data_IF_206512153280
#
_entry.id   IF_206512153280
#
_cell.length_a   1.000
_cell.length_b   1.000
_cell.length_c   1.000
_cell.angle_alpha   90.00
_cell.angle_beta   90.00
_cell.angle_gamma   90.00
#
_symmetry.space_group_name_H-M   'P 1'
#
loop_
_entity.id
_entity.type
_entity.pdbx_description
1 polymer ?
#
# COMPACT_ATOMS: atom_id res chain seq x y z
N UNK A 1 -16.82 28.24 -55.31
CA UNK A 1 -17.55 27.08 -54.59
C UNK A 1 -16.30 26.48 -53.71
N UNK A 2 -16.28 26.66 -52.57
CA UNK A 2 -15.55 25.85 -51.67
C UNK A 2 -16.11 25.95 -49.89
N UNK A 3 -17.12 25.40 -49.84
CA UNK A 3 -17.18 25.02 -48.21
C UNK A 3 -16.42 24.59 -47.75
N UNK A 4 -15.85 25.10 -46.74
CA UNK A 4 -14.70 24.27 -45.75
C UNK A 4 -15.90 24.01 -44.50
N UNK A 5 -15.94 22.61 -44.33
CA UNK A 5 -16.99 22.22 -43.65
C UNK A 5 -16.05 22.89 -41.78
N UNK A 6 -17.51 23.04 -41.32
CA UNK A 6 -17.29 23.49 -39.86
C UNK A 6 -17.08 21.99 -39.58
N UNK A 7 -15.64 21.64 -38.92
CA UNK A 7 -15.81 20.08 -38.21
C UNK A 7 -16.60 20.36 -37.07
N UNK A 8 -17.65 19.11 -37.47
CA UNK A 8 -18.53 18.70 -36.47
C UNK A 8 -18.01 18.21 -35.09
N UNK A 9 -17.61 19.10 -34.23
CA UNK A 9 -17.35 18.64 -32.70
C UNK A 9 -18.33 17.68 -32.20
N UNK A 10 -18.62 16.39 -32.43
CA UNK A 10 -20.29 15.85 -32.20
C UNK A 10 -20.26 16.10 -30.66
N UNK A 11 -21.12 16.83 -30.04
CA UNK A 11 -21.75 17.34 -28.82
C UNK A 11 -22.00 15.53 -28.12
N UNK A 12 -21.59 15.28 -27.29
CA UNK A 12 -21.99 14.40 -26.68
C UNK A 12 -23.39 13.97 -26.28
N UNK A 13 -24.41 13.14 -26.27
CA UNK A 13 -25.64 13.26 -25.98
C UNK A 13 -25.58 12.86 -24.76
N UNK A 14 -26.71 14.05 -23.85
CA UNK A 14 -26.66 14.01 -22.38
C UNK A 14 -27.24 12.24 -21.96
N UNK A 15 -26.45 12.15 -21.44
CA UNK A 15 -26.17 11.12 -20.48
C UNK A 15 -26.67 11.02 -19.45
N UNK A 16 -27.90 9.84 -19.07
CA UNK A 16 -28.64 9.38 -17.73
C UNK A 16 -27.26 8.68 -17.05
N UNK A 17 -27.38 8.60 -15.93
CA UNK A 17 -26.64 7.68 -15.13
C UNK A 17 -26.75 6.67 -15.00
N UNK A 18 -25.71 5.77 -14.86
CA UNK A 18 -26.73 4.50 -14.61
C UNK A 18 -27.08 3.92 -12.81
N UNK A 19 -28.16 3.95 -12.58
CA UNK A 19 -27.88 3.78 -11.20
C UNK A 19 -26.66 2.36 -10.45
N UNK A 20 -26.72 3.68 -9.47
CA UNK A 20 -25.62 3.05 -7.92
C UNK A 20 -25.65 2.03 -7.75
N UNK A 21 -24.05 1.18 -7.34
CA UNK A 21 -24.58 -0.74 -6.95
C UNK A 21 -25.60 -0.54 -5.48
N UNK A 22 -26.55 -1.72 -5.75
CA UNK A 22 -27.46 -1.80 -4.27
C UNK A 22 -26.09 -1.95 -3.00
N UNK A 23 -26.74 -0.65 -2.23
CA UNK A 23 -26.00 -1.51 -0.86
C UNK A 23 -26.48 -2.39 -0.46
N UNK A 24 -25.16 -2.86 0.48
CA UNK A 24 -25.96 -3.86 1.41
C UNK A 24 -26.80 -3.42 2.44
N UNK A 25 -28.36 -4.04 2.48
CA UNK A 25 -29.18 -3.46 3.45
C UNK A 25 -28.40 -3.34 5.24
N UNK A 26 -28.54 -3.26 5.87
CA UNK A 26 -28.14 -3.59 6.93
C UNK A 26 -28.86 -4.54 7.51
N UNK A 27 -28.87 -5.91 8.16
CA UNK A 27 -29.93 -6.86 8.66
C UNK A 27 -30.23 -6.12 9.59
N UNK A 28 -31.06 -5.14 10.15
CA UNK A 28 -31.90 -4.83 11.13
C UNK A 28 -32.87 -5.81 11.27
N UNK A 29 -33.10 -6.55 12.74
CA UNK A 29 -34.09 -8.07 13.03
C UNK A 29 -35.23 -6.85 12.66
N UNK A 30 -36.20 -8.13 11.66
CA UNK A 30 -37.33 -7.79 11.24
C UNK A 30 -38.12 -8.33 12.07
N UNK A 31 -39.40 -7.59 12.16
CA UNK A 31 -40.21 -7.81 13.18
C UNK A 31 -41.20 -9.35 13.60
N UNK A 32 -41.45 -10.11 13.98
CA UNK A 32 -42.09 -11.52 13.75
C UNK A 32 -43.45 -10.94 13.05
N UNK A 33 -43.86 -11.56 11.92
CA UNK A 33 -45.42 -11.39 11.06
C UNK A 33 -45.92 -13.01 11.90
N UNK A 34 -46.69 -12.81 12.19
CA UNK A 34 -47.56 -14.27 13.24
C UNK A 34 -48.60 -14.70 11.88
N UNK A 35 -48.19 -16.16 12.12
CA UNK A 35 -49.37 -17.20 11.67
C UNK A 35 -49.86 -18.19 12.87
N UNK A 36 -50.93 -18.38 12.73
CA UNK A 36 -51.11 -19.32 14.31
C UNK A 36 -51.72 -20.65 13.47
N UNK A 37 -50.71 -21.69 14.18
CA UNK A 37 -50.78 -23.05 13.64
C UNK A 37 -50.66 -24.05 15.41
N UNK A 38 -52.09 -24.39 15.72
CA UNK A 38 -52.33 -24.80 17.39
C UNK A 38 -51.28 -26.40 17.92
N UNK A 39 -50.74 -26.26 18.48
CA UNK A 39 -50.12 -27.69 19.40
C UNK A 39 -50.72 -27.07 20.70
N UNK A 40 -50.66 -28.52 21.31
CA UNK A 40 -51.03 -28.30 23.63
C UNK A 40 -49.92 -28.09 23.92
N UNK A 41 -49.97 -27.37 25.05
CA UNK A 41 -48.54 -27.07 25.51
C UNK A 41 -48.21 -28.22 26.39
N UNK A 42 -46.42 -28.77 26.43
CA UNK A 42 -45.56 -28.64 26.99
C UNK A 42 -45.50 -28.91 28.10
N UNK A 43 -45.45 -29.60 29.17
CA UNK A 43 -45.20 -28.48 30.70
C UNK A 43 -43.21 -28.26 30.52
N UNK A 44 -42.95 -27.35 32.10
CA UNK A 44 -41.96 -26.96 31.80
C UNK A 44 -40.52 -27.45 32.31
N UNK A 45 -40.15 -27.57 31.90
CA UNK A 45 -38.18 -28.88 32.23
C UNK A 45 -37.70 -28.10 33.30
N UNK A 46 -36.80 -28.68 34.57
CA UNK A 46 -36.44 -28.19 35.23
C UNK A 46 -35.11 -27.31 34.54
N UNK A 47 -34.86 -26.16 35.58
CA UNK A 47 -33.64 -25.60 35.28
C UNK A 47 -32.23 -26.36 35.71
N UNK A 48 -31.88 -25.19 34.68
CA UNK A 48 -29.94 -26.06 34.48
C UNK A 48 -29.17 -25.92 35.66
N UNK A 49 -28.88 -26.69 36.01
CA UNK A 49 -27.68 -26.51 37.25
C UNK A 49 -26.50 -25.64 37.08
N UNK A 50 -26.56 -24.47 38.02
CA UNK A 50 -25.28 -23.48 37.81
C UNK A 50 -24.35 -23.59 38.14
N UNK A 51 -23.36 -23.14 37.04
CA UNK A 51 -21.56 -23.20 37.27
C UNK A 51 -21.16 -22.69 38.56
N UNK A 52 -20.13 -23.55 38.81
CA UNK A 52 -19.38 -23.28 40.08
C UNK A 52 -18.65 -22.14 39.51
N UNK A 53 -18.64 -20.97 41.27
CA UNK A 53 -18.03 -20.17 41.73
C UNK A 53 -16.17 -20.23 41.01
N UNK A 54 -15.99 -19.09 40.70
CA UNK A 54 -14.48 -18.42 40.25
C UNK A 54 -13.55 -18.26 41.14
N UNK A 55 -12.84 -18.86 41.18
CA UNK A 55 -11.56 -18.51 42.86
C UNK A 55 -11.43 -16.69 42.88
N UNK A 56 -11.32 -16.47 43.82
CA UNK A 56 -11.35 -14.98 44.00
C UNK A 56 -9.71 -14.72 43.45
N UNK A 57 -9.76 -13.17 42.65
CA UNK A 57 -8.48 -12.97 41.90
C UNK A 57 -7.41 -12.39 42.70
N UNK A 58 -6.61 -13.25 42.79
CA UNK A 58 -5.26 -13.04 43.83
C UNK A 58 -4.86 -11.53 43.63
N UNK A 59 -3.79 -11.17 44.79
CA UNK A 59 -3.34 -9.57 44.87
C UNK A 59 -2.50 -9.21 43.31
N UNK A 60 -2.67 -8.14 42.74
CA UNK A 60 -1.66 -7.37 41.61
C UNK A 60 -0.11 -7.56 41.87
N UNK A 61 0.42 -8.45 41.07
CA UNK A 61 2.31 -8.82 41.03
C UNK A 61 2.47 -7.21 41.04
N UNK A 62 3.59 -7.21 41.87
CA UNK A 62 4.63 -5.88 41.38
C UNK A 62 5.05 -5.80 40.47
N UNK A 63 5.36 -4.35 39.87
CA UNK A 63 5.59 -4.40 38.48
C UNK A 63 7.26 -4.94 38.37
N UNK A 64 7.49 -5.25 37.48
CA UNK A 64 8.83 -5.79 36.92
C UNK A 64 9.62 -4.65 36.47
N UNK A 65 10.60 -4.60 36.78
CA UNK A 65 12.02 -4.04 36.23
C UNK A 65 11.99 -3.64 34.99
N UNK A 66 12.11 -2.42 34.79
CA UNK A 66 12.22 -1.56 33.55
C UNK A 66 13.24 -1.99 32.51
N UNK A 67 13.16 -2.69 31.37
CA UNK A 67 13.61 -3.10 30.47
C UNK A 67 14.92 -1.99 30.22
N UNK A 68 16.09 -2.64 30.00
CA UNK A 68 17.74 -1.54 29.97
C UNK A 68 16.92 -1.17 28.50
N UNK A 69 17.31 0.54 28.66
CA UNK A 69 16.92 1.21 27.62
C UNK A 69 18.09 1.02 25.77
N UNK A 70 17.03 1.06 25.06
CA UNK A 70 17.38 1.30 23.72
C UNK A 70 18.12 2.91 23.95
N UNK A 71 19.07 2.41 22.36
CA UNK A 71 20.00 4.07 22.19
C UNK A 71 18.50 5.05 21.47
N UNK A 72 18.88 6.15 21.39
CA UNK A 72 17.38 7.45 20.84
C UNK A 72 18.00 7.60 19.33
N UNK A 73 17.06 7.67 18.36
CA UNK A 73 16.63 7.90 17.35
C UNK A 73 17.48 9.58 17.37
N UNK A 74 18.48 10.09 16.15
CA UNK A 74 18.65 11.34 16.22
C UNK A 74 17.93 12.05 14.72
N UNK A 75 17.07 12.98 15.37
CA UNK A 75 16.24 13.70 14.47
C UNK A 75 17.67 14.93 13.69
N UNK A 76 17.77 15.83 13.20
CA UNK A 76 18.02 16.98 12.99
C UNK A 76 16.85 17.82 12.15
N UNK A 77 16.30 18.36 12.59
CA UNK A 77 15.89 19.75 11.65
C UNK A 77 16.41 21.37 12.36
N UNK A 78 16.44 22.36 11.94
CA UNK A 78 17.40 23.41 12.09
C UNK A 78 18.26 24.47 11.96
N UNK A 79 18.31 25.39 11.64
CA UNK A 79 19.22 25.96 10.80
C UNK A 79 20.24 26.81 11.49
N UNK A 80 21.49 27.45 10.91
CA UNK A 80 22.09 28.67 10.65
C UNK A 80 23.58 28.23 11.36
N UNK A 81 24.47 28.98 10.25
CA UNK A 81 26.03 29.22 9.84
C UNK A 81 26.61 29.78 11.25
N UNK A 82 28.33 30.01 10.80
CA UNK A 82 29.07 29.53 10.06
C UNK A 82 30.64 29.23 11.06
N UNK A 83 32.03 28.82 10.39
CA UNK A 83 33.01 29.30 10.62
C UNK A 83 33.77 27.69 11.47
N UNK A 84 35.26 27.67 11.09
CA UNK A 84 36.25 27.60 10.38
C UNK A 84 37.31 26.55 11.08
N UNK A 85 38.14 26.45 9.86
CA UNK A 85 39.84 26.02 10.12
C UNK A 85 40.17 24.51 10.58
N UNK A 86 40.89 23.95 9.95
CA UNK A 86 42.06 23.24 10.01
C UNK A 86 42.29 21.50 9.82
N UNK A 87 42.45 21.75 8.77
CA UNK A 87 44.29 20.41 8.33
C UNK A 87 43.96 19.13 8.22
N UNK A 88 44.11 18.45 7.38
CA UNK A 88 44.62 16.88 7.47
C UNK A 88 45.73 16.59 7.80
N UNK A 89 46.19 14.80 7.81
CA UNK A 89 46.15 14.58 6.61
C UNK A 89 45.89 13.04 6.48
N UNK A 90 46.59 12.49 5.25
CA UNK A 90 46.27 11.03 4.97
C UNK A 90 45.28 9.77 4.56
N UNK A 91 45.15 9.33 3.64
CA UNK A 91 45.25 7.74 3.63
C UNK A 91 43.98 7.08 3.22
N UNK A 92 44.12 6.53 1.74
CA UNK A 92 43.01 5.58 1.75
C UNK A 92 42.64 5.33 0.49
N UNK A 93 42.06 5.00 -0.78
CA UNK A 93 41.27 4.86 -1.97
C UNK A 93 40.11 4.24 -2.08
N UNK A 94 38.96 4.44 -2.21
CA UNK A 94 37.22 4.17 -2.38
C UNK A 94 36.87 4.95 -3.27
N UNK A 95 37.06 4.49 -4.66
CA UNK A 95 36.22 4.73 -5.77
C UNK A 95 34.81 5.47 -5.03
N UNK A 96 34.42 7.02 -5.24
CA UNK A 96 33.33 7.42 -4.79
C UNK A 96 33.62 8.02 -6.61
N UNK A 97 32.26 7.94 -7.24
CA UNK A 97 31.37 8.55 -8.64
C UNK A 97 31.38 10.48 -8.12
N UNK A 98 32.23 11.59 -7.74
CA UNK A 98 32.01 12.55 -7.90
C UNK A 98 31.13 13.37 -8.91
N UNK A 99 30.08 13.87 -7.98
CA UNK A 99 28.91 14.60 -8.82
C UNK A 99 29.82 15.78 -9.65
N UNK A 100 29.48 15.98 -10.55
CA UNK A 100 30.66 16.81 -11.82
C UNK A 100 29.50 18.43 -11.71
N UNK A 101 29.77 19.27 -11.14
CA UNK A 101 28.71 20.38 -11.24
C UNK A 101 29.00 21.05 -12.73
N UNK A 102 30.09 21.08 -13.10
CA UNK A 102 30.84 21.23 -13.94
C UNK A 102 29.92 21.15 -15.53
N UNK A 103 29.27 19.55 -15.47
CA UNK A 103 28.27 18.80 -16.31
C UNK A 103 27.25 19.47 -16.52
N UNK A 104 26.41 19.99 -15.43
CA UNK A 104 25.10 20.87 -14.86
C UNK A 104 25.65 22.63 -16.09
N UNK A 105 26.42 22.86 -15.19
CA UNK A 105 26.21 24.04 -15.51
C UNK A 105 26.78 24.59 -17.15
N UNK A 106 27.83 23.37 -17.79
CA UNK A 106 27.82 23.23 -19.31
C UNK A 106 26.83 23.12 -20.07
N UNK A 107 25.30 21.96 -19.25
CA UNK A 107 24.45 22.22 -19.87
C UNK A 107 23.70 23.22 -19.59
N UNK A 108 23.32 24.36 -18.77
CA UNK A 108 22.96 25.12 -18.73
C UNK A 108 23.26 26.21 -19.38
N UNK A 109 24.64 26.64 -19.54
CA UNK A 109 25.28 27.06 -20.74
C UNK A 109 24.80 27.05 -22.10
N UNK A 110 24.99 25.49 -22.40
CA UNK A 110 24.26 25.12 -23.72
C UNK A 110 22.99 25.41 -23.71
N UNK A 111 21.80 25.24 -23.30
CA UNK A 111 20.49 25.41 -23.08
C UNK A 111 20.44 27.23 -22.83
N UNK A 112 20.81 28.14 -22.15
CA UNK A 112 20.84 29.57 -21.96
C UNK A 112 21.18 30.50 -23.89
N UNK A 113 22.38 29.53 -24.34
CA UNK A 113 23.18 29.82 -25.34
C UNK A 113 21.94 29.56 -26.56
N UNK A 114 21.03 28.64 -26.80
CA UNK A 114 20.13 28.21 -27.45
C UNK A 114 18.87 29.31 -27.35
N UNK A 115 18.86 30.01 -26.30
CA UNK A 115 17.76 31.27 -25.74
C UNK A 115 18.71 31.96 -26.36
N UNK A 116 20.06 32.79 -26.34
CA UNK A 116 20.38 33.70 -26.90
C UNK A 116 20.81 34.01 -27.80
N UNK A 117 20.80 32.73 -28.82
CA UNK A 117 20.63 32.88 -30.04
C UNK A 117 20.27 33.09 -31.08
N UNK A 118 18.67 33.24 -30.61
CA UNK A 118 17.49 33.54 -31.46
C UNK A 118 17.91 35.32 -31.28
N UNK A 119 18.42 35.83 -31.01
CA UNK A 119 18.21 37.26 -30.01
C UNK A 119 19.39 37.57 -31.48
N UNK A 120 20.40 37.36 -32.18
CA UNK A 120 21.47 37.70 -33.04
C UNK A 120 21.39 37.21 -34.57
N UNK A 121 20.79 37.62 -35.56
CA UNK A 121 20.44 37.34 -36.98
C UNK A 121 20.28 37.65 -37.79
N UNK A 122 20.83 38.93 -38.55
CA UNK A 122 21.02 39.21 -40.22
C UNK A 122 19.82 40.68 -39.98
N UNK A 123 20.68 41.52 -40.92
CA UNK A 123 20.12 42.93 -41.58
C UNK A 123 19.48 42.20 -42.90
N UNK A 124 18.33 42.46 -42.91
CA UNK A 124 17.65 42.45 -44.13
C UNK A 124 16.77 43.86 -44.43
N UNK A 125 16.83 44.28 -45.97
CA UNK A 125 15.71 45.25 -45.90
C UNK A 125 14.81 46.46 -45.37
N UNK A 126 14.60 47.15 -44.88
CA UNK A 126 13.74 47.91 -44.03
C UNK A 126 12.12 47.61 -45.01
N UNK A 127 11.12 47.12 -43.80
CA UNK A 127 10.16 47.97 -44.11
C UNK A 127 9.46 47.42 -43.36
N UNK A 128 8.13 48.86 -43.03
CA UNK A 128 7.60 49.07 -41.82
C UNK A 128 6.89 48.98 -40.80
N UNK A 129 6.91 49.64 -39.94
CA UNK A 129 6.61 49.62 -38.65
C UNK A 129 4.78 48.59 -38.67
N UNK A 130 4.77 47.80 -37.42
CA UNK A 130 3.26 47.85 -36.70
C UNK A 130 2.74 46.25 -37.07
N UNK A 131 2.51 46.13 -35.90
CA UNK A 131 1.77 45.34 -34.97
C UNK A 131 2.64 43.79 -35.08
N UNK A 132 2.33 43.21 -34.13
CA UNK A 132 3.05 41.42 -34.34
C UNK A 132 3.74 41.29 -32.57
N UNK A 133 3.77 41.44 -31.81
CA UNK A 133 3.78 40.75 -30.77
C UNK A 133 2.34 40.37 -29.79
N UNK A 134 1.41 41.04 -29.84
CA UNK A 134 0.44 41.02 -29.83
C UNK A 134 -0.39 40.15 -30.44
N UNK A 135 -0.52 40.41 -31.41
CA UNK A 135 -1.34 39.45 -32.52
C UNK A 135 -1.20 38.19 -33.19
N UNK A 136 0.97 37.75 -32.47
CA UNK A 136 1.20 36.13 -31.87
C UNK A 136 0.86 35.77 -30.66
N UNK A 137 1.21 36.55 -29.85
CA UNK A 137 0.67 35.92 -28.34
C UNK A 137 -1.08 36.04 -28.57
N UNK A 138 -1.84 36.81 -29.06
CA UNK A 138 -3.58 37.08 -29.65
C UNK A 138 -3.55 35.34 -30.37
N UNK A 139 -3.19 35.19 -31.08
CA UNK A 139 -2.67 33.51 -31.90
C UNK A 139 -2.48 32.75 -31.51
N UNK A 140 -1.27 32.82 -30.64
CA UNK A 140 -1.25 31.67 -29.24
C UNK A 140 -2.27 31.86 -28.22
N UNK A 141 -2.97 32.27 -27.67
CA UNK A 141 -3.82 32.57 -26.97
C UNK A 141 -5.16 31.96 -27.52
N UNK A 142 -5.41 32.39 -28.55
CA UNK A 142 -6.71 31.81 -29.45
C UNK A 142 -6.69 30.36 -29.91
N UNK A 143 -4.70 29.84 -29.98
CA UNK A 143 -5.23 28.52 -30.76
C UNK A 143 -5.27 28.01 -29.35
N UNK A 144 -4.58 28.28 -28.06
CA UNK A 144 -4.87 27.60 -26.68
C UNK A 144 -6.16 27.60 -26.37
N UNK A 145 -6.70 28.36 -26.76
CA UNK A 145 -8.26 29.08 -25.88
C UNK A 145 -9.19 27.58 -27.32
N UNK A 146 -8.58 27.50 -28.43
CA UNK A 146 -9.65 26.96 -29.42
C UNK A 146 -8.66 25.26 -29.58
N UNK A 147 -7.77 24.74 -28.41
CA UNK A 147 -7.42 23.73 -28.61
C UNK A 147 -8.65 22.64 -28.67
N UNK A 148 -8.02 21.60 -29.26
CA UNK A 148 -9.96 20.40 -29.68
C UNK A 148 -9.72 19.82 -28.31
N UNK A 149 -8.84 19.51 -27.01
CA UNK A 149 -8.92 19.23 -25.56
C UNK A 149 -10.01 20.24 -24.95
N UNK A 150 -9.80 21.55 -24.96
CA UNK A 150 -10.69 22.79 -23.99
C UNK A 150 -12.21 22.68 -25.01
N UNK A 151 -12.00 22.50 -26.13
CA UNK A 151 -13.35 22.69 -26.88
C UNK A 151 -13.97 21.68 -26.50
N UNK A 152 -13.56 20.50 -26.53
CA UNK A 152 -14.55 19.11 -26.20
C UNK A 152 -14.51 19.05 -24.61
N UNK A 153 -13.91 19.77 -23.37
CA UNK A 153 -13.80 20.11 -22.45
C UNK A 153 -15.16 20.62 -22.11
N UNK A 154 -15.15 21.98 -22.25
CA UNK A 154 -16.14 22.73 -22.52
C UNK A 154 -17.63 22.39 -23.15
N UNK A 155 -17.55 21.66 -24.49
CA UNK A 155 -18.87 20.81 -25.01
C UNK A 155 -19.42 19.93 -24.00
N UNK A 156 -18.55 19.38 -23.03
CA UNK A 156 -19.14 18.28 -22.35
C UNK A 156 -19.79 19.19 -20.53
N UNK A 157 -19.28 20.44 -20.56
CA UNK A 157 -19.56 21.29 -19.06
C UNK A 157 -21.10 21.89 -19.81
N UNK A 158 -20.92 22.07 -21.16
CA UNK A 158 -22.02 22.67 -21.58
C UNK A 158 -23.13 21.65 -21.71
N UNK A 159 -22.79 20.18 -21.94
CA UNK A 159 -23.63 19.37 -22.26
C UNK A 159 -24.03 18.03 -21.39
N UNK A 160 -23.48 18.05 -20.56
CA UNK A 160 -23.56 16.77 -18.97
C UNK A 160 -23.69 17.62 -18.26
N UNK A 161 -24.20 18.67 -17.87
CA UNK A 161 -24.38 19.22 -16.53
C UNK A 161 -25.44 18.55 -15.73
N UNK A 162 -26.61 17.92 -16.15
CA UNK A 162 -27.11 17.15 -15.32
C UNK A 162 -27.00 16.05 -15.30
N UNK A 163 -26.21 15.51 -15.94
CA UNK A 163 -25.09 14.21 -15.32
C UNK A 163 -24.35 14.52 -14.30
N UNK A 164 -23.15 15.24 -14.33
CA UNK A 164 -22.69 15.41 -13.28
C UNK A 164 -23.38 16.28 -12.04
N UNK A 165 -24.08 17.11 -12.30
CA UNK A 165 -25.03 17.09 -10.76
C UNK A 165 -25.64 15.88 -10.06
N UNK A 166 -26.10 15.13 -11.00
CA UNK A 166 -27.47 13.94 -10.44
C UNK A 166 -25.67 12.97 -9.43
N UNK A 167 -24.54 12.72 -10.22
CA UNK A 167 -23.45 11.87 -9.83
C UNK A 167 -23.03 12.76 -8.55
N UNK A 168 -22.80 14.05 -8.38
CA UNK A 168 -22.64 15.40 -7.13
C UNK A 168 -23.77 14.88 -6.07
N UNK A 169 -25.21 14.60 -6.19
CA UNK A 169 -25.68 14.36 -5.13
C UNK A 169 -25.43 12.71 -4.95
N UNK A 170 -25.57 11.82 -5.60
CA UNK A 170 -24.90 10.26 -5.29
C UNK A 170 -23.96 10.61 -4.24
N UNK A 171 -22.70 11.05 -4.50
CA UNK A 171 -21.56 11.50 -4.24
C UNK A 171 -21.87 11.65 -2.61
N UNK A 172 -22.81 12.91 -2.72
CA UNK A 172 -22.70 13.59 -0.74
C UNK A 172 -23.96 12.63 -0.39
N UNK A 173 -24.77 12.13 -1.24
CA UNK A 173 -26.20 11.48 -0.17
C UNK A 173 -25.83 9.73 -0.08
N UNK A 174 -24.30 9.39 -0.22
CA UNK A 174 -23.59 8.07 -0.25
C UNK A 174 -23.22 7.84 0.98
N UNK A 175 -24.31 6.97 2.18
CA UNK A 175 -23.77 6.15 3.28
C UNK A 175 -23.61 5.09 2.76
N UNK A 176 -22.52 4.33 3.50
CA UNK A 176 -22.03 2.82 3.26
C UNK A 176 -22.10 2.04 4.40
N UNK A 177 -22.27 0.80 4.51
CA UNK A 177 -21.98 -0.31 5.89
C UNK A 177 -20.81 -0.55 6.03
N UNK A 178 -20.23 -0.87 5.04
CA UNK A 178 -19.07 -1.15 4.61
C UNK A 178 -17.91 -1.36 4.11
N UNK A 179 -16.63 -1.47 3.69
CA UNK A 179 -16.18 -0.84 3.01
C UNK A 179 -16.35 -1.44 1.50
N UNK A 180 -16.42 -2.62 1.16
CA UNK A 180 -16.88 -3.13 0.16
C UNK A 180 -17.75 -2.49 -0.79
N UNK A 181 -18.57 -1.96 -0.05
CA UNK A 181 -19.46 -1.26 -0.57
C UNK A 181 -19.40 0.14 -1.12
N UNK A 182 -18.48 0.95 -0.27
CA UNK A 182 -17.18 1.76 -0.92
C UNK A 182 -16.59 1.61 -2.30
N UNK A 183 -15.90 0.06 -2.05
CA UNK A 183 -15.16 0.21 -3.49
C UNK A 183 -16.06 -0.45 -4.52
N UNK A 184 -17.23 -1.04 -4.15
CA UNK A 184 -18.20 -0.89 -5.33
C UNK A 184 -18.80 0.39 -5.97
N UNK A 185 -19.40 1.26 -5.28
CA UNK A 185 -19.30 2.61 -5.59
C UNK A 185 -18.59 3.21 -5.95
N UNK A 186 -17.47 3.29 -5.65
CA UNK A 186 -16.08 4.24 -6.72
C UNK A 186 -15.72 3.60 -7.72
N UNK A 187 -15.75 1.95 -7.92
CA UNK A 187 -15.68 1.25 -9.26
C UNK A 187 -16.90 1.78 -10.29
N UNK A 188 -17.67 1.59 -9.95
CA UNK A 188 -19.09 2.67 -10.78
C UNK A 188 -19.06 3.85 -11.12
N UNK A 189 -18.81 4.97 -9.99
CA UNK A 189 -18.78 6.28 -10.00
C UNK A 189 -17.50 6.69 -11.09
N UNK A 190 -15.93 5.94 -11.05
CA UNK A 190 -15.34 5.64 -11.93
C UNK A 190 -15.45 5.50 -13.19
N UNK A 191 -16.36 4.45 -13.18
CA UNK A 191 -16.63 4.18 -14.45
C UNK A 191 -17.68 4.88 -15.63
N UNK A 192 -18.65 5.68 -14.55
CA UNK A 192 -19.75 6.76 -15.16
C UNK A 192 -18.75 7.94 -15.42
N UNK A 193 -17.76 8.55 -14.84
CA UNK A 193 -17.10 9.40 -14.68
C UNK A 193 -15.98 9.33 -16.32
N UNK A 194 -15.53 8.19 -16.72
CA UNK A 194 -14.52 7.67 -17.55
C UNK A 194 -15.51 7.95 -19.14
N UNK A 195 -16.78 8.67 -18.80
CA UNK A 195 -17.60 9.01 -20.17
C UNK A 195 -16.99 10.84 -20.66
N UNK A 196 -16.44 10.99 -19.55
CA UNK A 196 -16.11 12.78 -19.36
C UNK A 196 -14.80 12.52 -20.40
N UNK A 197 -14.45 13.62 -21.71
CA UNK A 197 -13.40 13.77 -21.92
C UNK A 197 -12.48 14.43 -21.04
N UNK A 198 -12.45 14.63 -19.94
CA UNK A 198 -11.28 14.82 -19.01
C UNK A 198 -11.98 15.35 -17.92
N UNK A 199 -12.04 14.33 -16.98
CA UNK A 199 -12.86 14.25 -15.77
C UNK A 199 -12.33 15.27 -14.48
N UNK A 200 -11.43 15.68 -14.37
CA UNK A 200 -10.74 16.72 -13.83
C UNK A 200 -10.81 18.39 -14.09
N UNK A 201 -10.88 18.50 -15.29
CA UNK A 201 -11.11 19.75 -15.52
C UNK A 201 -12.79 19.60 -16.14
N UNK A 202 -13.59 19.12 -16.32
CA UNK A 202 -15.18 18.82 -16.54
C UNK A 202 -15.40 19.30 -14.90
N UNK A 203 -15.45 18.34 -13.73
CA UNK A 203 -15.73 18.66 -12.63
C UNK A 203 -15.32 20.01 -11.83
N UNK A 204 -14.40 20.94 -12.70
CA UNK A 204 -14.27 21.75 -11.88
C UNK A 204 -15.25 23.05 -11.97
N UNK A 205 -16.12 22.82 -13.35
CA UNK A 205 -17.00 23.79 -13.34
C UNK A 205 -18.31 23.48 -13.20
N UNK A 206 -18.27 22.35 -12.08
CA UNK A 206 -19.63 22.19 -11.14
C UNK A 206 -19.66 22.45 -9.64
N UNK A 207 -20.64 22.22 -9.19
CA UNK A 207 -20.04 21.86 -7.52
C UNK A 207 -19.71 20.18 -7.27
N UNK A 208 -18.80 19.91 -7.41
CA UNK A 208 -18.18 18.15 -7.15
C UNK A 208 -18.31 18.30 -5.53
N UNK A 209 -18.35 17.26 -5.11
CA UNK A 209 -17.88 16.79 -3.52
C UNK A 209 -16.68 16.56 -3.75
N UNK A 210 -15.40 16.94 -4.03
CA UNK A 210 -14.14 16.82 -4.28
C UNK A 210 -13.59 16.16 -2.98
N UNK A 211 -13.38 16.98 -1.74
CA UNK A 211 -13.46 15.81 -0.41
C UNK A 211 -13.81 14.95 -0.67
N UNK A 212 -15.46 14.55 -0.75
CA UNK A 212 -15.48 13.30 -0.54
C UNK A 212 -15.56 12.26 -1.31
N UNK A 213 -15.37 12.48 -2.32
CA UNK A 213 -15.16 11.33 -3.63
C UNK A 213 -13.44 11.46 -3.73
N UNK A 214 -12.38 12.14 -3.31
CA UNK A 214 -11.09 11.43 -2.92
C UNK A 214 -10.79 10.90 -2.10
N UNK A 215 -11.78 11.19 -0.62
CA UNK A 215 -11.82 10.22 0.23
C UNK A 215 -12.19 9.08 0.32
N UNK A 216 -13.06 8.38 -0.44
CA UNK A 216 -13.89 7.52 -1.15
C UNK A 216 -12.68 6.56 -2.07
N UNK A 217 -12.62 7.35 -2.82
CA UNK A 217 -11.18 6.75 -3.87
C UNK A 217 -10.27 6.55 -3.18
N UNK A 218 -9.04 6.81 -2.35
CA UNK A 218 -8.23 6.72 -1.08
C UNK A 218 -8.60 5.28 -0.56
N UNK A 219 -10.13 5.43 0.53
CA UNK A 219 -10.16 4.75 1.23
C UNK A 219 -10.26 3.56 0.48
N UNK A 220 -11.03 2.89 -0.57
CA UNK A 220 -11.23 1.91 -1.33
C UNK A 220 -10.10 1.52 -2.13
N UNK A 221 -8.94 2.35 -2.47
CA UNK A 221 -7.47 1.75 -2.90
C UNK A 221 -6.69 1.02 -1.58
N UNK A 222 -6.98 1.79 -0.66
CA UNK A 222 -5.96 1.71 0.59
C UNK A 222 -6.46 0.15 0.75
N UNK A 223 -8.02 -0.24 1.33
CA UNK A 223 -8.70 -1.83 1.60
C UNK A 223 -8.14 -2.60 0.08
N UNK A 224 -8.46 -2.16 -0.87
CA UNK A 224 -7.92 -3.24 -2.36
C UNK A 224 -6.01 -3.67 -2.18
N UNK A 225 -5.53 -2.27 -2.15
CA UNK A 225 -4.28 -2.61 -1.92
C UNK A 225 -3.79 -3.65 -0.40
N UNK A 226 -4.10 -3.55 0.63
CA UNK A 226 -4.22 -4.43 1.66
C UNK A 226 -4.58 -5.70 1.70
N UNK A 227 -5.97 -5.82 0.59
CA UNK A 227 -6.19 -7.17 0.19
C UNK A 227 -5.19 -7.92 -0.78
N UNK A 228 -4.84 -7.03 -1.67
CA UNK A 228 -3.80 -7.61 -2.62
C UNK A 228 -2.74 -8.24 -1.73
N UNK A 229 -2.30 -7.58 -1.03
CA UNK A 229 -0.75 -7.67 0.14
C UNK A 229 -0.93 -8.77 0.85
N UNK A 230 -2.23 -9.01 1.41
CA UNK A 230 -3.00 -10.52 1.73
C UNK A 230 -2.72 -11.69 1.03
N UNK A 231 -3.54 -11.56 0.19
CA UNK A 231 -3.56 -12.25 -1.59
C UNK A 231 -1.95 -12.61 -2.12
N UNK A 232 -0.91 -11.88 -1.55
CA UNK A 232 0.33 -12.01 -2.74
C UNK A 232 0.52 -13.17 -1.65
N UNK A 233 0.62 -13.00 -0.10
CA UNK A 233 1.28 -13.63 1.19
C UNK A 233 0.35 -15.33 0.93
N UNK A 234 -0.62 -15.40 0.80
CA UNK A 234 -1.47 -16.14 1.39
C UNK A 234 -1.42 -17.42 0.20
N UNK A 235 -1.55 -16.85 -1.32
CA UNK A 235 -1.02 -17.30 -1.98
C UNK A 235 0.29 -18.34 -2.53
N UNK A 236 1.03 -17.85 -1.10
CA UNK A 236 2.59 -18.32 -1.23
C UNK A 236 2.93 -19.32 -1.10
N UNK A 237 3.15 -20.32 -2.24
CA UNK A 237 3.63 -21.87 -1.64
C UNK A 237 5.38 -22.21 -2.22
N UNK A 238 6.03 -22.89 -1.61
CA UNK A 238 7.46 -22.70 -1.33
C UNK A 238 7.45 -24.07 -2.78
N UNK A 239 7.96 -23.02 -3.72
CA UNK A 239 8.55 -24.71 -4.81
C UNK A 239 9.78 -24.99 -4.27
N UNK A 240 9.76 -26.39 -4.14
CA UNK A 240 10.50 -27.31 -4.49
C UNK A 240 11.28 -27.74 -5.35
N UNK A 241 11.74 -27.62 -5.66
CA UNK A 241 12.50 -27.20 -7.48
C UNK A 241 13.52 -26.07 -6.95
N UNK A 242 13.50 -25.07 -6.92
CA UNK A 242 14.31 -24.49 -6.61
C UNK A 242 15.57 -24.46 -5.72
N UNK A 243 16.79 -23.86 -6.05
CA UNK A 243 17.39 -23.95 -5.00
C UNK A 243 17.24 -23.31 -3.25
N UNK A 244 17.65 -23.72 -2.44
CA UNK A 244 17.51 -23.38 -1.12
C UNK A 244 17.87 -21.77 -1.14
N UNK A 245 18.83 -20.94 -1.66
CA UNK A 245 19.22 -19.72 -1.02
C UNK A 245 18.20 -19.23 -1.81
N UNK A 246 17.51 -19.26 -3.40
CA UNK A 246 16.46 -18.45 -3.72
C UNK A 246 15.09 -18.76 -3.74
N UNK A 247 14.77 -19.85 -2.57
CA UNK A 247 13.60 -20.54 -2.16
C UNK A 247 13.30 -19.04 -0.80
N UNK A 248 14.62 -19.38 -0.01
CA UNK A 248 14.80 -18.80 0.85
C UNK A 248 14.41 -16.86 1.26
N UNK A 249 15.27 -16.78 0.15
CA UNK A 249 15.35 -14.85 -0.60
C UNK A 249 13.81 -15.17 -0.68
N UNK A 250 13.59 -15.41 -1.78
CA UNK A 250 11.59 -15.04 -2.52
C UNK A 250 10.97 -15.11 -0.89
N UNK A 251 10.71 -15.79 -0.14
CA UNK A 251 10.11 -16.03 1.20
C UNK A 251 10.49 -14.57 1.99
N UNK A 252 11.67 -14.42 2.49
CA UNK A 252 12.16 -13.38 2.89
C UNK A 252 11.74 -12.01 2.61
N UNK A 253 11.81 -11.82 1.10
CA UNK A 253 11.58 -10.98 0.45
C UNK A 253 10.40 -10.33 0.11
N UNK A 254 9.40 -11.28 -0.01
CA UNK A 254 8.12 -11.28 0.31
C UNK A 254 7.48 -10.27 1.39
N UNK A 255 8.32 -11.13 2.61
CA UNK A 255 7.90 -10.79 4.09
C UNK A 255 8.41 -9.29 4.48
N UNK A 256 9.38 -8.97 3.43
CA UNK A 256 10.04 -7.86 3.97
C UNK A 256 8.87 -6.30 3.79
N UNK A 257 8.88 -6.97 2.08
CA UNK A 257 7.65 -6.26 1.89
C UNK A 257 6.01 -5.94 1.85
N UNK A 258 5.95 -7.15 2.89
CA UNK A 258 4.49 -7.07 3.12
C UNK A 258 4.87 -6.08 4.88
N UNK A 259 5.78 -7.02 5.69
CA UNK A 259 6.05 -5.71 6.85
C UNK A 259 6.23 -4.23 6.76
N UNK A 260 6.71 -3.66 5.74
CA UNK A 260 7.01 -2.52 5.10
C UNK A 260 5.80 -1.82 4.84
N UNK A 261 4.87 -2.48 3.97
CA UNK A 261 3.37 -1.99 3.76
C UNK A 261 2.69 -1.74 4.91
N UNK A 262 2.76 -2.95 5.59
CA UNK A 262 1.33 -3.06 6.88
C UNK A 262 1.98 -1.32 7.79
N UNK A 263 3.42 -1.82 7.74
CA UNK A 263 3.78 -0.61 9.07
C UNK A 263 3.33 0.82 8.46
N UNK A 264 3.89 1.08 7.22
CA UNK A 264 3.05 2.22 6.66
C UNK A 264 1.69 2.74 6.83
N UNK A 265 1.28 1.60 6.70
CA UNK A 265 -0.35 1.87 6.88
C UNK A 265 -1.18 2.24 8.51
N UNK A 266 -0.15 1.03 9.19
CA UNK A 266 -0.44 1.59 10.37
C UNK A 266 -0.12 2.66 11.10
N UNK A 267 1.11 3.28 10.52
CA UNK A 267 1.67 5.16 11.22
C UNK A 267 0.66 6.07 10.68
N UNK A 268 0.02 5.73 8.97
CA UNK A 268 -1.22 6.55 9.01
C UNK A 268 -2.07 6.38 9.37
N UNK A 269 -2.86 5.14 9.34
CA UNK A 269 -3.89 4.54 10.82
C UNK A 269 -3.99 5.27 12.21
N UNK A 270 -2.82 5.21 12.96
CA UNK A 270 -2.35 5.53 13.87
C UNK A 270 -1.91 6.70 14.41
N UNK A 271 -1.57 7.48 13.16
CA UNK A 271 -1.20 9.30 13.45
C UNK A 271 -1.23 9.90 14.26
N UNK A 272 -0.90 10.42 15.04
CA UNK A 272 -1.48 11.77 16.39
C UNK A 272 -2.16 12.61 15.94
N UNK A 273 -1.45 13.56 14.82
CA UNK A 273 -2.15 14.58 14.69
C UNK A 273 -3.65 14.31 13.75
N UNK A 274 -4.66 14.32 14.15
CA UNK A 274 -5.88 14.44 12.93
C UNK A 274 -6.07 14.79 12.11
N UNK A 275 -5.24 15.66 11.30
CA UNK A 275 -5.59 15.61 10.07
C UNK A 275 -4.43 14.82 9.18
N UNK A 276 -3.36 14.52 9.53
CA UNK A 276 -3.24 12.67 9.25
C UNK A 276 -3.43 11.65 9.44
N UNK A 277 -4.77 11.38 10.62
CA UNK A 277 -4.86 10.50 10.99
C UNK A 277 -5.92 9.68 10.10
N UNK A 278 -5.90 8.45 9.18
CA UNK A 278 -6.71 7.59 8.19
C UNK A 278 -8.06 7.89 9.04
N UNK A 279 -8.07 7.50 10.05
CA UNK A 279 -9.51 6.98 10.47
C UNK A 279 -10.14 8.15 10.80
N UNK A 280 -9.72 9.47 11.50
CA UNK A 280 -10.29 10.87 11.57
C UNK A 280 -10.87 11.37 10.24
N UNK A 281 -9.99 10.99 9.31
CA UNK A 281 -10.27 11.68 7.89
C UNK A 281 -11.60 10.87 7.53
N UNK A 282 -11.91 9.79 7.60
CA UNK A 282 -12.91 8.30 7.20
C UNK A 282 -13.69 8.78 7.88
N UNK A 283 -13.65 9.36 9.10
CA UNK A 283 -15.23 9.43 9.87
C UNK A 283 -15.68 10.79 9.30
N UNK A 284 -15.04 11.81 9.13
CA UNK A 284 -15.29 13.24 8.66
C UNK A 284 -15.97 13.00 7.84
N UNK A 285 -16.06 11.94 6.50
CA UNK A 285 -16.80 11.71 5.17
C UNK A 285 -17.77 10.19 5.85
N UNK A 286 -18.01 9.99 6.49
CA UNK A 286 -19.05 9.02 7.13
C UNK A 286 -17.99 7.67 6.12
N UNK A 287 -17.16 7.19 6.12
CA UNK A 287 -16.46 5.56 5.64
C UNK A 287 -16.48 5.21 6.82
N UNK A 288 -17.28 3.73 6.27
CA UNK A 288 -16.83 2.89 7.08
C UNK A 288 -15.14 2.42 7.95
N UNK A 289 -14.72 2.36 8.37
CA UNK A 289 -13.00 2.67 9.40
C UNK A 289 -13.06 1.32 9.83
N UNK A 290 -14.01 0.26 10.33
CA UNK A 290 -13.73 -1.36 10.75
C UNK A 290 -13.18 -2.00 10.31
N UNK A 291 -12.64 -2.17 9.14
CA UNK A 291 -11.70 -2.92 8.08
C UNK A 291 -10.58 -2.73 8.68
N UNK A 292 -10.07 -1.12 9.44
CA UNK A 292 -8.81 -0.92 9.50
C UNK A 292 -8.49 -0.98 10.95
N UNK A 293 -9.30 -2.23 11.76
CA UNK A 293 -8.83 -2.91 13.05
C UNK A 293 -7.72 -3.57 12.86
N UNK A 294 -7.02 -4.09 14.45
CA UNK A 294 -5.75 -4.88 14.13
C UNK A 294 -6.72 -6.16 14.20
N UNK A 295 -8.12 -6.86 14.16
CA UNK A 295 -8.88 -7.94 14.11
C UNK A 295 -8.96 -7.82 12.69
N UNK A 296 -8.85 -6.85 11.59
CA UNK A 296 -9.48 -6.65 10.57
C UNK A 296 -8.30 -7.67 9.22
N UNK A 297 -8.40 -7.10 7.84
CA UNK A 297 -7.77 -7.24 6.58
C UNK A 297 -5.82 -7.94 7.66
N UNK A 298 -5.77 -6.86 8.19
CA UNK A 298 -4.36 -6.42 8.79
C UNK A 298 -3.83 -7.96 9.44
N UNK A 299 -5.16 -8.48 10.69
CA UNK A 299 -4.85 -9.85 11.59
C UNK A 299 -4.99 -11.27 10.14
N UNK A 300 -5.85 -11.08 8.73
CA UNK A 300 -5.20 -12.34 7.95
C UNK A 300 -3.99 -12.01 7.17
N UNK A 301 -3.33 -10.76 7.00
CA UNK A 301 -1.79 -10.31 6.63
C UNK A 301 -0.90 -10.94 7.48
N UNK A 302 -1.44 -10.75 8.86
CA UNK A 302 -0.10 -11.23 10.25
C UNK A 302 -0.06 -12.75 10.12
N UNK A 303 -1.36 -13.45 10.02
CA UNK A 303 -1.58 -14.97 9.88
C UNK A 303 -0.94 -15.05 8.78
N UNK A 304 -0.65 -15.18 7.69
CA UNK A 304 -0.64 -15.28 6.35
C UNK A 304 1.39 -15.49 6.49
N UNK A 305 1.63 -14.38 6.95
CA UNK A 305 2.85 -13.84 7.08
C UNK A 305 3.37 -15.18 8.35
N UNK A 306 2.80 -15.38 9.06
CA UNK A 306 2.85 -16.83 10.02
C UNK A 306 3.37 -18.47 9.46
N UNK A 307 2.14 -18.44 8.46
CA UNK A 307 2.46 -19.32 7.27
C UNK A 307 3.63 -19.04 6.72
N UNK A 308 3.74 -18.21 6.14
CA UNK A 308 5.19 -18.06 4.89
C UNK A 308 6.09 -18.64 6.17
N UNK A 309 6.21 -18.38 7.58
CA UNK A 309 7.34 -18.28 8.80
C UNK A 309 7.67 -19.95 9.02
N UNK A 310 6.26 -20.39 8.68
CA UNK A 310 5.99 -22.04 8.53
C UNK A 310 7.29 -22.88 7.89
N UNK A 311 6.55 -22.66 6.46
CA UNK A 311 7.17 -22.84 5.30
C UNK A 311 8.41 -22.25 5.16
N UNK A 312 8.88 -21.61 5.34
CA UNK A 312 10.49 -21.46 5.71
C UNK A 312 11.32 -22.14 6.31
N UNK A 313 10.73 -22.22 7.87
CA UNK A 313 11.78 -22.88 8.61
C UNK A 313 11.31 -24.53 8.41
N UNK A 314 10.59 -24.85 8.00
CA UNK A 314 9.91 -26.58 7.14
C UNK A 314 11.23 -26.28 6.17
N UNK A 315 11.15 -25.44 5.48
CA UNK A 315 12.70 -25.87 4.42
C UNK A 315 14.27 -25.46 4.59
N UNK A 316 14.21 -24.95 5.83
CA UNK A 316 15.58 -24.95 6.42
C UNK A 316 15.22 -26.36 7.41
N UNK A 317 14.62 -26.89 7.81
CA UNK A 317 14.53 -28.30 8.31
C UNK A 317 15.01 -29.10 7.78
N UNK A 318 14.46 -29.50 6.52
CA UNK A 318 14.50 -30.12 5.31
C UNK A 318 15.99 -29.90 4.45
N UNK A 319 16.85 -28.91 4.97
CA UNK A 319 17.87 -28.72 4.01
C UNK A 319 19.01 -29.33 5.03
N UNK A 320 18.54 -29.05 6.59
CA UNK A 320 19.44 -29.33 7.44
C UNK A 320 19.97 -30.96 7.70
N UNK A 321 18.62 -32.00 7.56
CA UNK A 321 18.29 -33.06 7.65
C UNK A 321 19.20 -33.24 5.94
N UNK A 322 19.03 -32.74 4.78
CA UNK A 322 19.36 -33.33 3.93
C UNK A 322 21.45 -33.08 4.04
N UNK A 323 21.38 -31.88 4.61
CA UNK A 323 22.94 -32.64 4.98
C UNK A 323 23.80 -33.46 6.04
N UNK A 324 22.37 -33.78 7.15
CA UNK A 324 22.38 -34.70 7.84
C UNK A 324 22.77 -36.14 6.93
N UNK A 325 22.04 -36.09 6.36
CA UNK A 325 21.26 -37.52 5.80
C UNK A 325 22.36 -38.31 4.78
N UNK A 326 23.38 -37.79 4.59
CA UNK A 326 24.41 -38.89 4.10
C UNK A 326 24.70 -39.64 4.58
N UNK A 327 24.53 -40.44 5.81
CA UNK A 327 24.58 -41.29 6.49
C UNK A 327 25.10 -42.55 6.09
N UNK A 328 24.70 -43.02 4.63
CA UNK A 328 25.13 -44.43 3.98
C UNK A 328 26.78 -44.16 3.32
N UNK A 329 27.52 -45.10 3.52
CA UNK A 329 29.06 -44.83 2.92
C UNK A 329 29.70 -43.65 2.55
N UNK A 330 29.26 -43.02 2.30
CA UNK A 330 30.34 -41.66 1.80
C UNK A 330 31.43 -40.72 2.95
N UNK A 331 30.23 -41.45 4.59
CA UNK A 331 30.98 -40.07 5.53
C UNK A 331 32.38 -41.05 5.53
N UNK A 332 32.70 -42.29 5.58
CA UNK A 332 34.01 -42.53 5.69
C UNK A 332 35.31 -42.27 4.73
N UNK A 333 34.77 -41.01 3.74
CA UNK A 333 35.41 -40.80 2.61
C UNK A 333 35.60 -39.28 2.93
N UNK A 334 34.67 -38.98 3.95
CA UNK A 334 34.58 -37.32 3.66
C UNK A 334 35.67 -36.62 4.24
N UNK A 335 36.51 -35.78 4.62
CA UNK A 335 37.60 -35.33 4.71
C UNK A 335 37.28 -34.36 5.95
N UNK A 336 37.94 -34.08 6.60
CA UNK A 336 37.50 -33.45 7.73
C UNK A 336 37.18 -31.12 7.44
N UNK A 337 37.99 -31.25 6.53
CA UNK A 337 37.09 -30.01 5.90
C UNK A 337 35.88 -30.03 5.48
N UNK A 338 35.32 -30.73 4.64
CA UNK A 338 34.31 -30.79 4.13
C UNK A 338 33.44 -30.86 5.39
N UNK A 339 33.83 -31.70 5.95
CA UNK A 339 32.49 -31.61 7.88
C UNK A 339 32.75 -30.35 8.03
N UNK A 340 33.76 -29.68 8.28
CA UNK A 340 33.63 -28.57 8.78
C UNK A 340 32.94 -27.76 8.34
N UNK A 341 32.85 -27.59 6.95
CA UNK A 341 32.10 -26.73 6.17
C UNK A 341 30.14 -27.25 5.99
N UNK A 342 30.21 -28.53 5.94
CA UNK A 342 28.70 -28.95 6.28
C UNK A 342 28.49 -28.32 7.97
N UNK A 343 28.66 -28.26 8.75
CA UNK A 343 28.37 -28.14 10.19
C UNK A 343 28.25 -26.31 9.77
N UNK A 344 29.43 -25.44 9.45
CA UNK A 344 29.23 -23.99 9.34
C UNK A 344 28.18 -23.63 8.31
N UNK A 345 27.35 -24.60 7.15
CA UNK A 345 26.40 -24.22 6.72
C UNK A 345 25.04 -24.92 7.40
N UNK A 346 25.29 -25.64 7.66
CA UNK A 346 24.05 -26.06 8.88
C UNK A 346 23.79 -24.84 10.18
N UNK A 347 25.05 -24.44 10.66
CA UNK A 347 24.45 -23.26 11.92
C UNK A 347 24.43 -22.18 11.16
N UNK A 348 24.69 -21.60 10.12
CA UNK A 348 23.92 -20.40 8.96
C UNK A 348 22.77 -20.28 8.77
N UNK A 349 22.55 -21.90 8.37
CA UNK A 349 20.75 -21.79 8.01
C UNK A 349 20.06 -21.83 9.50
N UNK A 350 20.54 -22.82 10.13
CA UNK A 350 19.84 -22.30 11.37
C UNK A 350 19.80 -21.05 12.19
N UNK A 351 20.89 -20.31 12.08
CA UNK A 351 20.72 -18.75 12.75
C UNK A 351 19.71 -17.99 11.64
N UNK A 352 19.61 -18.02 10.36
CA UNK A 352 19.02 -17.66 9.45
C UNK A 352 17.72 -17.71 9.62
N UNK A 353 17.23 -19.56 9.66
CA UNK A 353 15.74 -19.38 10.15
C UNK A 353 15.60 -18.98 11.33
N UNK A 354 16.34 -19.16 12.65
CA UNK A 354 15.77 -18.61 13.88
C UNK A 354 15.65 -16.67 13.85
N UNK A 355 16.50 -16.39 13.13
CA UNK A 355 16.62 -14.68 13.12
C UNK A 355 15.29 -14.55 12.29
N UNK A 356 14.51 -15.29 11.38
CA UNK A 356 13.49 -14.74 10.23
C UNK A 356 12.26 -15.20 11.13
N UNK A 357 11.91 -16.30 11.67
CA UNK A 357 11.01 -16.79 12.93
C UNK A 357 10.95 -15.57 14.00
N UNK A 358 11.92 -15.47 14.35
CA UNK A 358 11.62 -14.30 15.18
C UNK A 358 11.24 -13.14 15.14
N UNK A 359 11.46 -12.26 13.63
CA UNK A 359 11.43 -11.05 13.18
C UNK A 359 9.62 -11.26 12.73
N UNK A 360 9.38 -12.38 12.18
CA UNK A 360 7.94 -12.46 12.24
C UNK A 360 7.56 -12.76 13.65
N UNK A 361 7.99 -13.18 14.17
CA UNK A 361 7.08 -13.46 15.53
C UNK A 361 6.47 -11.80 16.36
N UNK A 362 7.67 -11.21 16.05
CA UNK A 362 8.04 -9.61 16.58
C UNK A 362 6.67 -8.81 15.88
N UNK A 363 6.33 -9.33 14.38
CA UNK A 363 5.49 -8.59 13.13
C UNK A 363 4.04 -8.84 13.65
N UNK A 364 4.10 -10.35 13.76
CA UNK A 364 2.42 -10.78 13.93
C UNK A 364 1.94 -10.74 15.36
N UNK A 365 2.81 -10.60 15.80
CA UNK A 365 2.41 -10.74 18.23
C UNK A 365 2.27 -11.88 18.35
N UNK A 366 2.78 -13.25 17.99
CA UNK A 366 2.61 -14.85 18.21
C UNK A 366 2.71 -15.66 16.74
N UNK A 367 2.30 -16.91 16.87
CA UNK A 367 2.39 -17.80 16.23
C UNK A 367 1.51 -18.99 16.56
N UNK A 368 0.96 -19.16 15.53
CA UNK A 368 0.08 -20.46 15.30
C UNK A 368 0.40 -22.16 16.27
N UNK A 369 0.21 -22.80 16.64
CA UNK A 369 0.31 -24.41 17.44
C UNK A 369 1.00 -24.57 16.61
N UNK A 370 0.89 -24.87 14.70
CA UNK A 370 1.60 -25.59 13.84
C UNK A 370 3.13 -24.83 13.59
N UNK A 371 2.83 -23.82 13.77
CA UNK A 371 3.86 -23.08 13.25
C UNK A 371 5.11 -22.74 14.44
N UNK A 372 4.61 -22.64 15.72
CA UNK A 372 5.10 -23.26 16.93
C UNK A 372 5.96 -24.44 16.78
N UNK A 373 5.59 -25.49 16.39
CA UNK A 373 5.44 -26.86 16.23
C UNK A 373 6.94 -27.06 15.17
N UNK A 374 6.86 -26.40 14.28
CA UNK A 374 7.93 -26.27 13.42
C UNK A 374 9.03 -25.63 13.92
N UNK A 375 8.50 -24.56 14.65
CA UNK A 375 10.19 -23.78 15.05
C UNK A 375 10.87 -24.91 16.18
N UNK A 376 9.98 -25.53 17.01
CA UNK A 376 10.72 -26.53 18.25
C UNK A 376 11.42 -27.47 17.22
N UNK A 377 10.70 -28.30 15.70
CA UNK A 377 11.78 -28.86 15.66
C UNK A 377 12.96 -27.98 14.69
N UNK A 378 12.87 -26.92 14.48
CA UNK A 378 14.00 -25.93 13.71
C UNK A 378 15.38 -26.18 15.55
N UNK A 379 14.54 -25.62 16.44
CA UNK A 379 15.59 -25.89 17.26
C UNK A 379 15.80 -27.19 18.12
N UNK A 380 14.94 -28.26 17.33
CA UNK A 380 15.94 -29.72 17.96
C UNK A 380 17.16 -29.89 17.33
N UNK A 381 17.41 -29.08 16.01
CA UNK A 381 18.30 -29.44 15.10
C UNK A 381 19.85 -28.39 15.52
N UNK A 382 19.58 -27.42 16.68
CA UNK A 382 20.73 -27.13 17.40
C UNK A 382 21.29 -28.10 18.46
N UNK A 383 19.86 -28.52 19.21
CA UNK A 383 20.51 -29.14 20.31
C UNK A 383 20.91 -30.31 19.77
N UNK A 384 20.39 -31.06 18.91
CA UNK A 384 21.44 -32.51 18.18
C UNK A 384 22.60 -32.67 17.90
N UNK A 385 23.16 -31.54 17.57
CA UNK A 385 24.76 -31.15 17.20
C UNK A 385 25.62 -31.30 18.31
N UNK A 386 25.06 -31.07 19.24
CA UNK A 386 25.75 -30.53 20.61
C UNK A 386 26.08 -32.28 21.70
N UNK A 387 26.18 -32.86 21.11
CA UNK A 387 26.26 -34.72 21.87
C UNK A 387 27.03 -35.70 21.31
#
# INVERSE_FOLDING_TARGET
MSKLARSDTEKRAPRTPKPPPRRSKTIGPSPPSNIPLAGPPRPPGPPPPGSPPRPPAGPPRPPGPPPPGAPPPRLPGGAGPPASKGRAPAGGRGDRMRRAPEIVEFYQALMKRGEASRQTGSRGPKAPAGGSKAARSDLIGEISKNSPHLVAVQADVDTQGDFVRTLAAEVRDATFANIEDVVAFVAWLDEELSFLVDEQAVLKHFDWPEKRADTLRDAAAKYQGLLQLEKQISSFVDDRALHRDAALGKMFSLFEKTEKSVYRFMQERDAADAKSNLVSRYKEQDIPVGWMSDSGVIAKIKLACVNLAKQYMTRVVSEIDGLSGARNDEEKKETALFRRLKEQNREVLLHQGVRFAFRVHQFAGGFTAESLDTFVELRRRHTGGTN
#
